data_IF_578528346989
#
_entry.id   IF_578528346989
#
_cell.length_a   1.000
_cell.length_b   1.000
_cell.length_c   1.000
_cell.angle_alpha   90.00
_cell.angle_beta   90.00
_cell.angle_gamma   90.00
#
_symmetry.space_group_name_H-M   'P 1'
#
loop_
_entity.id
_entity.type
_entity.pdbx_description
1 polymer ?
#
# COMPACT_ATOMS: atom_id res chain seq x y z
N UNK A 1 -13.07 35.35 -35.51
CA UNK A 1 -13.27 34.96 -34.21
C UNK A 1 -14.36 33.25 -33.75
N UNK A 2 -14.64 32.92 -35.06
CA UNK A 2 -15.75 31.55 -35.40
C UNK A 2 -14.38 30.13 -35.13
N UNK A 3 -13.09 30.44 -35.26
CA UNK A 3 -12.80 29.18 -35.53
C UNK A 3 -11.88 28.11 -34.35
N UNK A 4 -11.74 29.48 -33.28
CA UNK A 4 -11.11 29.40 -31.81
C UNK A 4 -11.92 28.48 -31.01
N UNK A 5 -13.20 28.54 -31.50
CA UNK A 5 -13.89 28.20 -30.29
C UNK A 5 -14.23 26.78 -30.50
N UNK A 6 -13.98 25.90 -31.72
CA UNK A 6 -13.95 24.27 -32.49
C UNK A 6 -13.16 24.11 -31.90
N UNK A 7 -11.94 24.36 -32.03
CA UNK A 7 -10.22 23.70 -31.48
C UNK A 7 -10.45 23.42 -29.85
N UNK A 8 -10.99 24.55 -28.94
CA UNK A 8 -11.28 24.22 -28.11
C UNK A 8 -11.95 22.93 -27.30
N UNK A 9 -13.32 23.14 -28.22
CA UNK A 9 -14.22 21.76 -27.75
C UNK A 9 -13.98 20.13 -28.19
N UNK A 10 -13.32 20.40 -29.35
CA UNK A 10 -12.74 19.29 -29.79
C UNK A 10 -11.21 18.50 -28.56
N UNK A 11 -10.43 19.36 -28.09
CA UNK A 11 -9.29 19.07 -27.18
C UNK A 11 -10.12 18.51 -26.06
N UNK A 12 -11.06 19.56 -25.49
CA UNK A 12 -11.86 18.89 -24.25
C UNK A 12 -12.72 17.48 -24.26
N UNK A 13 -13.36 16.43 -25.23
CA UNK A 13 -14.25 16.05 -25.96
C UNK A 13 -13.22 14.51 -26.04
N UNK A 14 -11.82 15.04 -26.43
CA UNK A 14 -11.14 13.68 -26.39
C UNK A 14 -10.58 13.77 -24.90
N UNK A 15 -9.91 14.73 -23.88
CA UNK A 15 -9.35 14.24 -22.69
C UNK A 15 -11.01 13.67 -21.77
N UNK A 16 -12.01 14.24 -22.41
CA UNK A 16 -13.16 13.15 -21.74
C UNK A 16 -13.30 11.50 -22.20
N UNK A 17 -12.62 11.69 -23.38
CA UNK A 17 -13.13 10.26 -24.06
C UNK A 17 -12.09 9.47 -23.87
N UNK A 18 -11.02 9.33 -23.51
CA UNK A 18 -10.00 9.09 -22.99
C UNK A 18 -10.32 8.54 -21.65
N UNK A 19 -10.57 9.39 -20.87
CA UNK A 19 -11.19 9.15 -19.23
C UNK A 19 -12.32 7.80 -19.60
N UNK A 20 -13.44 8.30 -20.08
CA UNK A 20 -14.36 7.32 -19.72
C UNK A 20 -13.98 6.10 -20.60
N UNK A 21 -12.92 5.58 -21.33
CA UNK A 21 -12.75 3.97 -21.84
C UNK A 21 -12.02 3.35 -20.63
N UNK A 22 -11.41 3.91 -19.17
CA UNK A 22 -11.07 3.54 -18.90
C UNK A 22 -11.71 2.94 -17.41
N UNK A 23 -13.32 3.83 -17.35
CA UNK A 23 -13.84 3.24 -16.52
C UNK A 23 -14.96 2.27 -17.52
N UNK A 24 -14.56 2.18 -18.14
CA UNK A 24 -15.46 0.66 -18.98
C UNK A 24 -14.25 -0.81 -19.10
N UNK A 25 -13.81 -0.81 -17.89
CA UNK A 25 -13.53 -1.94 -17.55
C UNK A 25 -14.51 -2.89 -18.01
N UNK A 26 -14.41 -4.22 -18.52
CA UNK A 26 -15.03 -5.49 -18.40
C UNK A 26 -14.78 -6.62 -18.25
N UNK A 27 -15.38 -7.54 -17.15
CA UNK A 27 -15.32 -8.82 -16.61
C UNK A 27 -14.30 -9.89 -17.96
N UNK A 28 -13.41 -10.13 -17.61
CA UNK A 28 -13.06 -10.96 -18.50
C UNK A 28 -11.74 -10.49 -19.58
N UNK A 29 -11.70 -9.15 -19.49
CA UNK A 29 -10.86 -8.22 -19.99
C UNK A 29 -9.77 -7.98 -19.47
N UNK A 30 -8.68 -7.63 -19.79
CA UNK A 30 -7.98 -7.04 -19.28
C UNK A 30 -7.83 -5.59 -18.59
N UNK A 31 -7.66 -5.34 -17.67
CA UNK A 31 -7.76 -3.85 -17.26
C UNK A 31 -6.94 -2.84 -17.77
N UNK A 32 -7.47 -1.65 -18.24
CA UNK A 32 -7.22 -0.59 -18.82
C UNK A 32 -5.90 -0.01 -17.97
N UNK A 33 -4.87 0.38 -18.99
CA UNK A 33 -4.17 1.37 -18.23
C UNK A 33 -4.73 2.60 -17.76
N UNK A 34 -3.40 3.19 -16.73
CA UNK A 34 -3.64 3.95 -16.09
C UNK A 34 -4.07 5.27 -17.14
N UNK A 35 -4.66 6.38 -16.31
CA UNK A 35 -4.59 7.63 -17.18
C UNK A 35 -4.45 9.50 -16.16
N UNK A 36 -4.15 9.76 -16.88
CA UNK A 36 -3.67 11.21 -16.17
C UNK A 36 -5.33 11.48 -15.53
N UNK A 37 -4.69 12.08 -14.07
CA UNK A 37 -5.74 12.39 -13.24
C UNK A 37 -6.67 11.14 -12.54
N UNK A 38 -6.03 9.64 -12.65
CA UNK A 38 -6.66 8.62 -11.84
C UNK A 38 -5.51 8.56 -10.75
N UNK A 39 -5.84 8.72 -9.64
CA UNK A 39 -5.27 7.86 -8.28
C UNK A 39 -5.69 6.15 -8.72
N UNK A 40 -4.04 5.35 -8.70
CA UNK A 40 -4.77 3.55 -8.92
C UNK A 40 -4.00 3.23 -7.58
N UNK A 41 -4.40 2.30 -6.59
CA UNK A 41 -3.75 1.69 -5.48
C UNK A 41 -4.23 0.08 -5.65
N UNK A 42 -2.90 -0.78 -5.83
CA UNK A 42 -2.86 -1.76 -6.18
C UNK A 42 -2.17 -3.08 -5.09
N UNK A 43 -2.60 -3.67 -4.77
CA UNK A 43 -2.56 -4.92 -3.68
C UNK A 43 -2.20 -5.99 -5.04
N UNK A 44 -0.74 -6.63 -4.53
CA UNK A 44 -0.52 -7.51 -5.67
C UNK A 44 -0.32 -8.50 -4.97
N UNK A 45 -0.98 -9.75 -5.28
CA UNK A 45 -1.06 -10.98 -5.06
C UNK A 45 0.06 -11.84 -5.58
N UNK A 46 0.91 -11.92 -4.50
CA UNK A 46 2.19 -13.05 -4.89
C UNK A 46 1.95 -14.25 -4.36
N UNK A 47 0.89 -14.71 -3.41
CA UNK A 47 0.75 -14.91 -2.36
C UNK A 47 1.47 -15.37 -1.13
N UNK A 48 2.92 -14.83 -1.12
CA UNK A 48 3.46 -14.59 0.05
C UNK A 48 4.42 -13.74 0.38
N UNK A 49 3.33 -12.06 0.22
CA UNK A 49 3.46 -11.11 1.19
C UNK A 49 2.82 -10.19 0.93
N UNK A 50 3.27 -8.96 1.11
CA UNK A 50 2.89 -7.57 1.00
C UNK A 50 3.21 -7.13 -0.03
N UNK A 51 2.88 -6.08 -1.05
CA UNK A 51 3.41 -5.54 -2.08
C UNK A 51 2.08 -4.54 -2.39
N UNK A 52 2.37 -3.16 -2.15
CA UNK A 52 1.11 -2.18 -2.89
C UNK A 52 1.89 -1.18 -3.81
N UNK A 53 1.38 -0.89 -5.41
CA UNK A 53 1.92 -0.13 -6.01
C UNK A 53 1.05 0.85 -5.74
N UNK A 54 1.32 1.81 -6.06
CA UNK A 54 0.41 3.38 -6.61
C UNK A 54 0.80 4.37 -7.61
N UNK A 55 -0.08 4.43 -8.52
CA UNK A 55 0.24 5.66 -9.30
C UNK A 55 -0.94 7.22 -8.81
N UNK A 56 0.02 7.61 -8.62
CA UNK A 56 -0.38 9.01 -7.98
C UNK A 56 -1.30 9.88 -9.75
N UNK A 57 -2.10 11.23 -9.18
CA UNK A 57 -2.77 11.71 -10.33
C UNK A 57 -1.49 12.05 -11.20
N UNK A 58 -1.06 12.53 -11.58
CA UNK A 58 0.13 12.93 -12.05
C UNK A 58 1.05 12.13 -12.86
N UNK A 59 1.21 10.88 -12.61
CA UNK A 59 1.82 9.53 -12.85
C UNK A 59 2.94 9.15 -12.15
N UNK A 60 3.08 10.02 -11.07
CA UNK A 60 4.24 9.33 -10.09
C UNK A 60 3.89 8.31 -9.60
N UNK A 61 4.61 7.45 -9.24
CA UNK A 61 4.49 6.10 -8.58
C UNK A 61 5.29 5.90 -7.22
N UNK A 62 4.33 5.05 -6.32
CA UNK A 62 4.99 4.50 -5.17
C UNK A 62 4.63 3.12 -4.74
N UNK A 63 6.07 2.72 -4.18
CA UNK A 63 6.15 1.29 -4.24
C UNK A 63 6.18 1.10 -2.63
N UNK A 64 5.26 0.31 -1.52
CA UNK A 64 5.07 0.30 -0.10
C UNK A 64 4.93 -1.37 -0.59
N UNK A 65 6.33 -1.39 0.12
CA UNK A 65 6.52 -2.97 0.16
C UNK A 65 6.98 -4.06 -0.47
N UNK A 66 7.35 -5.41 -0.66
CA UNK A 66 7.46 -6.08 -1.64
C UNK A 66 7.92 -7.41 -0.69
N UNK A 67 7.40 -7.98 0.24
CA UNK A 67 7.74 -8.70 1.21
C UNK A 67 7.78 -10.45 0.11
N UNK A 68 8.68 -11.40 0.75
CA UNK A 68 8.93 -12.50 0.08
C UNK A 68 9.19 -13.46 1.40
N UNK A 69 7.76 -14.66 1.77
CA UNK A 69 8.02 -15.56 3.25
C UNK A 69 8.43 -16.83 1.71
N UNK A 70 8.86 -17.51 2.72
CA UNK A 70 9.14 -19.08 2.39
C UNK A 70 8.32 -19.56 2.34
N UNK A 71 8.19 -20.95 1.88
CA UNK A 71 6.58 -21.96 1.76
C UNK A 71 6.56 -22.72 3.29
N UNK A 72 5.45 -22.39 4.08
CA UNK A 72 5.24 -22.96 5.71
C UNK A 72 4.11 -23.78 5.53
N UNK A 73 3.85 -24.34 6.29
CA UNK A 73 2.21 -24.84 6.81
C UNK A 73 1.09 -24.21 7.02
N UNK A 74 1.19 -22.93 6.91
CA UNK A 74 0.61 -21.86 7.18
C UNK A 74 0.38 -20.60 6.11
N UNK A 75 1.64 -20.80 5.00
CA UNK A 75 1.15 -19.70 4.05
C UNK A 75 0.52 -20.64 2.59
N UNK A 76 -0.12 -19.65 2.18
CA UNK A 76 -0.98 -19.86 0.52
C UNK A 76 -0.02 -20.28 -0.30
N UNK A 77 -0.84 -20.35 -1.73
CA UNK A 77 0.09 -20.88 -3.27
C UNK A 77 0.67 -19.64 -3.29
N UNK A 78 1.94 -19.52 -4.12
CA UNK A 78 2.62 -18.31 -4.87
C UNK A 78 1.55 -18.62 -6.24
N UNK A 79 2.06 -17.03 -6.32
CA UNK A 79 1.03 -16.75 -7.70
C UNK A 79 1.96 -16.17 -8.67
N UNK A 80 1.86 -16.60 -9.97
CA UNK A 80 0.59 -17.36 -10.61
C UNK A 80 0.86 -18.61 -10.38
N UNK A 81 2.10 -19.20 -9.63
CA UNK A 81 2.04 -20.64 -9.61
C UNK A 81 3.41 -20.79 -8.04
N UNK A 82 3.86 -21.77 -7.93
CA UNK A 82 4.59 -22.07 -7.05
C UNK A 82 6.11 -21.95 -7.59
N UNK A 83 6.60 -22.06 -9.41
CA UNK A 83 7.84 -21.50 -9.55
C UNK A 83 7.77 -20.14 -9.86
N UNK A 84 7.10 -19.40 -9.86
CA UNK A 84 7.65 -18.37 -9.69
C UNK A 84 8.04 -17.11 -8.32
N UNK A 85 8.87 -16.57 -7.91
CA UNK A 85 9.34 -16.01 -6.87
C UNK A 85 7.92 -14.81 -6.49
N UNK A 86 7.88 -14.36 -5.54
CA UNK A 86 6.82 -13.69 -4.99
C UNK A 86 7.94 -12.16 -6.07
N UNK A 87 8.91 -11.89 -5.58
CA UNK A 87 9.60 -10.29 -6.97
C UNK A 87 9.85 -10.37 -7.94
N UNK A 88 9.71 -12.05 -8.91
CA UNK A 88 9.18 -11.76 -9.91
C UNK A 88 7.66 -11.36 -10.37
N UNK A 89 6.92 -11.48 -9.39
CA UNK A 89 5.53 -11.69 -9.89
C UNK A 89 5.27 -10.16 -9.72
N UNK A 90 5.72 -9.42 -9.14
CA UNK A 90 5.96 -7.87 -8.72
C UNK A 90 6.58 -7.10 -9.55
N UNK A 91 7.77 -7.66 -9.93
CA UNK A 91 8.10 -7.18 -10.89
C UNK A 91 7.27 -7.05 -12.55
N UNK A 92 6.65 -8.34 -12.74
CA UNK A 92 5.91 -8.24 -14.04
C UNK A 92 4.60 -7.58 -14.06
N UNK A 93 3.99 -7.77 -12.70
CA UNK A 93 3.18 -6.47 -12.70
C UNK A 93 3.12 -5.25 -12.46
N UNK A 94 4.06 -4.82 -11.66
CA UNK A 94 4.50 -3.51 -11.81
C UNK A 94 4.77 -2.73 -13.51
N UNK A 95 6.10 -3.48 -14.43
CA UNK A 95 6.16 -3.29 -15.81
C UNK A 95 5.21 -3.25 -16.31
N UNK A 96 4.33 -3.96 -15.64
CA UNK A 96 2.61 -3.76 -16.76
C UNK A 96 1.60 -2.67 -16.97
N UNK A 97 1.78 -1.92 -15.25
CA UNK A 97 0.73 -1.12 -14.96
C UNK A 97 1.60 0.25 -15.00
N UNK A 98 3.26 0.20 -14.97
CA UNK A 98 3.52 1.80 -15.31
C UNK A 98 3.29 2.40 -16.40
N UNK A 99 3.15 3.75 -15.74
CA UNK A 99 2.51 4.93 -16.73
C UNK A 99 3.92 4.86 -17.84
N UNK A 100 2.88 4.54 -18.94
CA UNK A 100 3.42 4.80 -20.31
C UNK A 100 5.09 5.72 -20.39
N UNK A 101 6.58 4.80 -20.62
CA UNK A 101 7.37 5.64 -21.02
C UNK A 101 7.71 5.41 -19.53
N UNK A 102 7.49 5.24 -18.54
CA UNK A 102 8.39 5.00 -16.91
C UNK A 102 8.69 3.70 -17.56
N UNK A 103 10.32 3.40 -16.92
CA UNK A 103 10.68 2.02 -16.15
C UNK A 103 11.17 1.92 -14.99
N UNK A 104 11.05 2.98 -14.13
CA UNK A 104 11.40 3.15 -12.40
C UNK A 104 10.39 3.65 -11.78
N UNK A 105 10.52 3.40 -10.27
CA UNK A 105 9.46 4.22 -9.69
C UNK A 105 10.21 5.32 -8.39
N UNK A 106 9.17 6.35 -8.75
CA UNK A 106 9.60 7.46 -7.57
C UNK A 106 9.68 7.00 -6.64
N UNK A 107 8.96 6.76 -5.78
CA UNK A 107 9.23 6.26 -4.25
C UNK A 107 9.17 5.08 -3.84
N UNK A 108 9.85 4.81 -3.21
CA UNK A 108 10.07 3.12 -2.66
C UNK A 108 9.80 3.58 -0.93
N UNK A 109 8.97 2.85 -0.53
CA UNK A 109 8.60 2.88 1.18
C UNK A 109 8.43 1.42 2.07
N UNK A 110 9.63 1.35 2.20
CA UNK A 110 9.49 0.12 3.49
C UNK A 110 8.80 0.13 4.61
N UNK A 111 7.14 0.10 4.95
CA UNK A 111 6.57 -0.02 6.09
C UNK A 111 7.65 -0.71 7.57
N UNK A 112 7.77 -1.48 7.20
CA UNK A 112 8.86 -1.84 8.68
C UNK A 112 9.91 -3.27 7.77
N UNK A 113 10.44 -3.87 8.61
CA UNK A 113 11.71 -4.72 8.43
C UNK A 113 11.26 -6.50 8.62
N UNK A 114 10.09 -6.71 8.50
CA UNK A 114 9.94 -8.20 8.40
C UNK A 114 9.62 -8.68 7.30
N UNK A 115 9.95 -9.56 6.90
CA UNK A 115 9.81 -10.93 5.83
C UNK A 115 8.73 -10.62 4.79
N UNK A 116 7.71 -10.91 5.36
CA UNK A 116 6.56 -9.98 4.25
C UNK A 116 6.12 -8.98 4.19
N UNK A 117 7.44 -7.84 4.00
CA UNK A 117 7.29 -6.41 4.07
C UNK A 117 8.41 -6.39 2.98
N UNK A 118 9.58 -6.55 3.52
CA UNK A 118 10.72 -6.15 2.48
C UNK A 118 11.70 -7.30 1.81
N UNK A 119 11.40 -8.54 2.54
CA UNK A 119 12.01 -9.78 1.77
C UNK A 119 12.44 -11.17 2.82
N UNK A 120 13.17 -12.47 2.29
CA UNK A 120 13.37 -12.96 3.12
C UNK A 120 14.91 -13.43 3.34
N UNK A 121 15.66 -13.84 4.19
CA UNK A 121 16.94 -14.50 4.47
C UNK A 121 16.82 -16.06 4.27
N UNK A 122 15.99 -16.35 3.78
CA UNK A 122 15.50 -18.18 3.64
C UNK A 122 15.34 -17.84 2.18
N UNK A 123 15.36 -16.87 1.14
CA UNK A 123 14.47 -16.66 0.13
C UNK A 123 15.71 -15.65 -0.84
N UNK A 124 16.91 -15.82 -0.47
CA UNK A 124 18.01 -15.38 -0.67
C UNK A 124 18.28 -15.86 -2.58
N UNK A 125 18.50 -14.88 -3.67
CA UNK A 125 18.84 -15.10 -4.88
C UNK A 125 20.17 -14.58 -5.27
N UNK A 126 21.16 -14.02 -4.19
CA UNK A 126 22.31 -13.63 -4.41
C UNK A 126 22.55 -13.03 -3.27
N UNK A 127 24.12 -12.51 -3.29
CA UNK A 127 24.60 -11.38 -2.90
C UNK A 127 24.79 -10.29 -3.54
N UNK A 128 25.08 -9.00 -3.52
CA UNK A 128 25.43 -8.16 -3.76
C UNK A 128 26.70 -7.89 -3.22
N UNK A 129 27.82 -7.01 -4.35
CA UNK A 129 29.07 -6.66 -4.70
C UNK A 129 29.43 -5.75 -2.95
N UNK A 130 28.30 -5.06 -2.54
CA UNK A 130 28.32 -4.03 -1.65
C UNK A 130 27.60 -5.37 -0.31
N UNK A 131 27.72 -6.41 -0.35
CA UNK A 131 27.68 -6.95 1.06
C UNK A 131 26.47 -7.83 1.58
N UNK A 132 25.49 -7.18 1.04
CA UNK A 132 23.99 -7.27 1.12
C UNK A 132 23.49 -8.44 0.19
N UNK A 133 22.33 -9.32 0.88
CA UNK A 133 21.72 -10.37 0.10
C UNK A 133 20.31 -9.99 -0.64
N UNK A 134 20.44 -10.85 -1.73
CA UNK A 134 19.27 -9.51 -2.43
C UNK A 134 17.75 -11.12 -2.57
N UNK A 135 16.75 -10.42 -1.79
CA UNK A 135 15.36 -10.80 -1.63
C UNK A 135 14.42 -9.99 -1.41
N UNK A 136 13.03 -9.96 -2.35
CA UNK A 136 11.91 -9.24 -1.63
C UNK A 136 12.17 -7.58 -2.77
N UNK A 137 12.57 -6.76 -1.74
CA UNK A 137 12.31 -5.21 -2.13
C UNK A 137 13.85 -5.24 -2.82
N UNK A 138 14.86 -5.79 -2.07
CA UNK A 138 16.35 -5.72 -2.79
C UNK A 138 16.37 -6.35 -4.51
N UNK A 139 15.85 -7.52 -4.48
CA UNK A 139 15.91 -8.23 -5.74
C UNK A 139 14.81 -7.80 -6.61
N UNK A 140 13.82 -7.32 -6.53
CA UNK A 140 12.86 -6.15 -6.72
C UNK A 140 13.73 -4.99 -7.30
N UNK A 141 14.58 -4.20 -6.88
CA UNK A 141 15.45 -3.07 -7.50
C UNK A 141 16.06 -3.65 -8.60
N UNK A 142 16.77 -5.04 -8.94
CA UNK A 142 17.54 -4.85 -10.14
C UNK A 142 16.63 -5.50 -11.23
N UNK A 143 15.00 -5.26 -11.16
CA UNK A 143 14.03 -5.59 -12.24
C UNK A 143 13.34 -4.23 -12.52
N UNK A 144 13.19 -3.46 -11.16
CA UNK A 144 12.52 -2.39 -11.64
C UNK A 144 13.11 -1.43 -10.14
N UNK A 145 13.90 -0.30 -11.01
CA UNK A 145 14.75 0.80 -9.84
C UNK A 145 13.59 1.24 -8.96
N UNK A 146 14.40 2.04 -7.88
CA UNK A 146 13.60 3.31 -7.06
C UNK A 146 14.45 4.34 -7.19
N UNK A 147 13.94 5.48 -7.50
CA UNK A 147 14.16 6.75 -7.73
C UNK A 147 14.80 7.51 -6.25
N UNK A 148 13.84 7.33 -5.34
CA UNK A 148 13.96 8.09 -4.07
C UNK A 148 13.72 7.04 -2.92
N UNK A 149 14.27 6.34 -2.11
CA UNK A 149 13.67 5.44 -0.64
C UNK A 149 13.46 6.23 0.25
N UNK A 150 12.06 5.96 1.09
CA UNK A 150 11.60 6.69 2.07
C UNK A 150 11.75 5.77 3.33
N UNK A 151 12.51 5.72 4.35
CA UNK A 151 12.49 4.52 5.71
C UNK A 151 12.63 4.79 6.83
N UNK A 152 12.44 4.51 7.86
CA UNK A 152 12.25 4.62 9.19
C UNK A 152 13.38 4.81 9.99
N UNK A 153 14.85 4.73 9.73
CA UNK A 153 16.02 4.41 10.48
C UNK A 153 17.08 5.08 9.49
N UNK A 154 16.55 5.70 8.27
CA UNK A 154 17.73 6.77 7.59
C UNK A 154 17.85 7.61 8.12
N UNK A 155 19.67 8.26 8.47
CA UNK A 155 20.72 7.46 7.59
C UNK A 155 21.59 6.94 8.24
N UNK A 156 21.49 6.51 9.65
CA UNK A 156 22.41 5.83 10.59
C UNK A 156 21.98 4.27 10.69
N UNK A 157 21.04 3.99 10.88
CA UNK A 157 20.17 2.51 11.09
C UNK A 157 20.97 1.87 12.46
N UNK A 158 21.10 2.80 13.75
CA UNK A 158 21.32 2.32 14.79
C UNK A 158 20.30 2.74 15.75
N UNK A 159 20.05 2.33 16.92
CA UNK A 159 19.21 2.60 17.91
C UNK A 159 19.48 4.19 18.40
N UNK A 160 18.55 5.28 18.52
CA UNK A 160 18.45 6.22 18.77
C UNK A 160 16.98 6.84 19.91
N UNK A 161 16.79 8.25 19.59
CA UNK A 161 15.45 8.38 20.61
C UNK A 161 14.49 8.51 19.83
N UNK A 162 14.36 8.40 18.35
CA UNK A 162 13.33 8.21 17.54
C UNK A 162 13.41 6.72 16.94
N UNK A 163 14.88 6.05 16.59
CA UNK A 163 14.70 4.70 15.91
C UNK A 163 14.87 3.77 17.50
N UNK A 164 13.75 2.65 17.27
CA UNK A 164 14.02 1.62 17.87
C UNK A 164 14.94 0.52 17.65
N UNK A 165 15.61 -0.29 18.41
CA UNK A 165 17.17 -1.41 17.97
C UNK A 165 16.31 -1.94 16.60
N UNK A 166 17.00 -2.04 16.03
CA UNK A 166 17.15 -2.83 14.30
C UNK A 166 17.56 -4.21 14.51
N UNK A 167 17.02 -5.10 14.54
CA UNK A 167 17.33 -6.87 14.78
C UNK A 167 17.32 -7.49 13.86
N UNK A 168 18.22 -8.59 13.27
CA UNK A 168 18.22 -9.70 12.61
C UNK A 168 18.94 -9.09 11.34
N UNK A 169 19.29 -10.29 10.37
CA UNK A 169 20.17 -9.47 9.17
C UNK A 169 19.25 -9.00 8.21
N UNK A 170 18.35 -9.20 7.89
CA UNK A 170 17.30 -8.67 7.08
C UNK A 170 17.33 -7.23 7.21
N UNK A 171 17.08 -6.77 8.39
CA UNK A 171 17.33 -4.63 8.47
C UNK A 171 19.21 -4.88 8.05
N UNK A 172 19.56 -5.47 8.33
CA UNK A 172 21.20 -5.31 8.10
C UNK A 172 21.65 -5.25 6.49
N UNK A 173 21.02 -6.41 5.73
CA UNK A 173 20.92 -6.15 4.60
C UNK A 173 20.12 -4.96 3.65
N UNK A 174 19.26 -4.27 4.37
CA UNK A 174 18.75 -3.32 4.07
C UNK A 174 19.40 -2.06 4.39
N UNK A 175 19.57 -2.27 5.52
CA UNK A 175 20.68 -0.76 5.58
C UNK A 175 22.21 -0.82 4.80
N UNK A 176 22.83 -1.88 4.95
CA UNK A 176 23.75 -1.78 3.50
C UNK A 176 23.23 -1.51 1.88
N UNK A 177 22.17 -2.03 1.29
CA UNK A 177 21.71 -1.55 0.30
C UNK A 177 21.63 -0.21 0.14
N UNK A 178 20.87 0.29 0.88
CA UNK A 178 20.21 1.75 1.19
C UNK A 178 22.00 2.61 0.74
N UNK A 179 22.61 2.08 1.81
CA UNK A 179 23.75 2.76 2.40
C UNK A 179 24.84 2.99 1.02
N UNK A 180 24.66 1.42 0.53
CA UNK A 180 25.70 1.58 -0.89
C UNK A 180 25.15 2.50 -1.95
N UNK A 181 23.69 2.41 -1.86
CA UNK A 181 22.80 2.84 -3.21
C UNK A 181 23.16 4.44 -3.38
N UNK A 182 22.73 5.18 -2.02
CA UNK A 182 23.35 6.77 -1.98
C UNK A 182 24.29 6.86 -2.29
N UNK A 183 25.73 6.62 -1.78
CA UNK A 183 27.04 6.61 -2.14
C UNK A 183 27.16 6.50 -3.74
N UNK A 184 26.67 5.54 -4.08
CA UNK A 184 26.99 5.24 -5.53
C UNK A 184 25.89 6.40 -6.50
N UNK A 185 25.17 6.66 -6.15
CA UNK A 185 24.45 7.71 -6.30
C UNK A 185 23.00 6.84 -7.59
N UNK A 186 23.13 6.04 -6.96
CA UNK A 186 21.83 4.99 -7.54
C UNK A 186 20.77 5.63 -7.54
N UNK A 187 20.37 6.06 -6.28
CA UNK A 187 19.25 6.77 -5.78
C UNK A 187 19.44 7.99 -4.53
N UNK A 188 18.65 8.92 -3.78
CA UNK A 188 18.50 9.25 -2.96
C UNK A 188 17.74 8.44 -1.38
N UNK A 189 17.83 8.96 -0.29
CA UNK A 189 17.24 8.20 0.60
C UNK A 189 16.85 9.89 1.80
N UNK A 190 15.44 9.29 2.53
CA UNK A 190 15.18 10.47 3.91
C UNK A 190 14.68 9.44 4.74
N UNK A 191 14.42 9.76 5.66
CA UNK A 191 13.77 9.51 7.14
C UNK A 191 12.34 9.99 6.94
N UNK A 192 11.79 8.57 6.53
CA UNK A 192 10.37 8.54 6.85
C UNK A 192 9.49 9.20 7.89
N UNK A 193 9.22 10.72 8.41
CA UNK A 193 9.33 11.56 9.65
C UNK A 193 7.46 11.64 10.02
N UNK A 194 6.90 11.55 10.62
CA UNK A 194 5.58 11.21 10.80
C UNK A 194 5.30 13.19 11.32
N UNK A 195 4.00 13.78 10.55
CA UNK A 195 3.72 15.40 10.71
C UNK A 195 4.71 15.72 9.68
N UNK A 196 5.19 14.84 8.29
CA UNK A 196 5.67 15.69 7.07
C UNK A 196 4.72 15.08 5.96
N UNK A 197 4.70 15.76 4.80
CA UNK A 197 4.69 15.35 3.55
C UNK A 197 5.94 15.29 2.90
N UNK A 198 6.48 13.94 2.49
CA UNK A 198 7.10 13.48 2.17
C UNK A 198 7.46 12.92 0.63
N UNK A 199 6.21 12.06 0.63
CA UNK A 199 5.92 11.39 -0.81
C UNK A 199 5.04 12.77 -1.48
N UNK A 200 5.50 13.37 -2.32
CA UNK A 200 4.86 14.38 -3.31
C UNK A 200 4.52 14.58 -4.73
N UNK A 201 4.05 14.93 -5.57
CA UNK A 201 4.23 14.60 -7.16
C UNK A 201 5.72 15.40 -7.88
N UNK A 202 5.99 14.12 -8.68
CA UNK A 202 7.39 14.54 -9.24
C UNK A 202 7.16 15.14 -10.61
N UNK A 203 6.04 14.40 -11.32
CA UNK A 203 5.66 14.67 -12.55
C UNK A 203 4.83 16.07 -13.28
N UNK A 204 4.14 16.45 -12.27
CA UNK A 204 3.05 17.88 -12.59
C UNK A 204 2.95 18.35 -11.51
N UNK A 205 3.71 18.48 -10.85
CA UNK A 205 3.59 19.30 -9.29
C UNK A 205 2.47 20.54 -8.99
N UNK A 206 2.34 20.86 -9.86
CA UNK A 206 1.27 22.60 -9.63
C UNK A 206 -0.04 21.62 -10.50
N UNK A 207 -0.21 20.31 -10.71
CA UNK A 207 -1.96 20.69 -11.66
C UNK A 207 -2.97 19.99 -10.77
N UNK A 208 -2.57 18.84 -9.62
CA UNK A 208 -3.30 18.49 -8.21
C UNK A 208 -2.61 19.30 -6.93
N UNK A 209 -3.40 20.00 -6.88
CA UNK A 209 -3.11 21.03 -5.57
C UNK A 209 -4.11 20.37 -4.38
N UNK A 210 -4.74 19.91 -5.08
CA UNK A 210 -6.02 18.78 -3.99
C UNK A 210 -5.16 17.47 -3.93
N UNK A 211 -4.22 17.20 -3.94
CA UNK A 211 -3.24 15.87 -3.80
C UNK A 211 -2.51 16.24 -2.84
N UNK A 212 -2.46 15.57 -1.28
CA UNK A 212 -1.55 14.99 -0.46
C UNK A 212 -1.16 13.46 -0.14
N UNK A 213 0.10 13.45 0.59
CA UNK A 213 0.28 12.52 1.11
C UNK A 213 0.78 12.75 3.02
N UNK A 214 0.28 12.60 3.70
CA UNK A 214 0.52 13.10 4.78
C UNK A 214 1.15 11.80 6.08
N UNK A 215 2.23 11.75 6.53
CA UNK A 215 3.01 10.94 7.12
C UNK A 215 2.11 10.72 8.67
N UNK A 216 1.52 9.92 8.65
CA UNK A 216 1.34 9.36 10.40
C UNK A 216 1.82 8.83 11.32
N UNK A 217 2.57 8.23 11.27
CA UNK A 217 3.23 7.15 11.71
C UNK A 217 4.39 6.87 11.73
N UNK A 218 5.51 6.57 12.19
CA UNK A 218 6.47 5.88 12.57
C UNK A 218 7.32 5.57 13.82
N UNK A 219 7.61 3.99 13.69
CA UNK A 219 8.96 4.20 15.18
C UNK A 219 8.25 4.20 16.26
N UNK A 220 6.39 3.99 16.38
CA UNK A 220 5.84 3.54 17.48
C UNK A 220 5.01 5.04 17.77
N UNK A 221 5.64 6.42 16.79
CA UNK A 221 5.02 7.55 17.16
C UNK A 221 3.96 7.43 16.54
N UNK A 222 3.13 8.58 16.79
CA UNK A 222 1.75 9.02 15.72
C UNK A 222 1.97 10.38 16.06
N UNK A 223 1.61 11.32 14.58
CA UNK A 223 0.75 12.60 14.71
C UNK A 223 -0.56 12.60 15.44
N UNK A 224 -0.66 13.42 16.13
CA UNK A 224 -2.12 13.25 16.92
C UNK A 224 -2.07 15.31 17.04
N UNK A 225 -2.80 15.62 18.28
CA UNK A 225 -2.99 16.66 18.82
C UNK A 225 -2.89 16.95 19.86
N UNK A 226 -2.02 18.19 20.89
CA UNK A 226 -2.27 18.27 22.28
C UNK A 226 -3.56 18.83 22.57
N UNK A 227 -3.46 19.42 23.73
CA UNK A 227 -4.75 19.83 24.71
C UNK A 227 -5.27 21.22 24.18
N UNK A 228 -4.17 22.15 23.32
CA UNK A 228 -4.50 23.28 22.70
C UNK A 228 -5.15 23.02 21.19
N UNK A 229 -4.99 21.60 20.37
CA UNK A 229 -5.52 21.59 19.30
C UNK A 229 -3.54 21.76 18.05
N UNK A 230 -2.66 22.11 18.92
CA UNK A 230 -1.85 21.93 17.94
C UNK A 230 -0.91 20.62 17.72
N UNK A 231 -0.28 20.23 16.31
CA UNK A 231 0.03 18.94 15.88
C UNK A 231 1.51 18.86 16.78
N UNK A 232 1.39 17.46 17.28
CA UNK A 232 2.56 16.57 17.94
C UNK A 232 2.53 15.60 17.72
N UNK A 233 3.36 14.56 18.24
CA UNK A 233 3.93 13.14 18.08
C UNK A 233 3.64 12.86 19.67
N UNK A 234 2.42 11.89 19.56
CA UNK A 234 1.87 11.19 20.68
C UNK A 234 2.59 9.32 20.64
N UNK A 235 3.04 9.31 21.86
CA UNK A 235 3.53 8.01 21.56
C UNK A 235 4.59 8.16 22.52
N UNK A 236 5.89 6.63 22.00
CA UNK A 236 6.72 6.63 22.05
C UNK A 236 7.91 5.07 21.50
N UNK A 237 9.14 5.75 21.28
CA UNK A 237 9.76 4.63 20.46
C UNK A 237 9.52 2.75 21.20
N UNK A 238 9.78 1.72 20.57
CA UNK A 238 9.16 0.46 21.24
C UNK A 238 10.55 -0.30 21.37
N UNK A 239 10.30 -0.88 22.17
CA UNK A 239 11.64 -1.81 22.85
C UNK A 239 12.11 -2.13 21.93
N UNK A 240 11.88 -2.56 20.79
CA UNK A 240 12.09 -3.82 19.34
C UNK A 240 11.65 -3.20 18.34
N UNK A 241 12.09 -3.27 17.46
CA UNK A 241 11.46 -2.41 15.92
C UNK A 241 10.47 -4.00 15.37
N UNK A 242 9.98 -3.88 14.19
CA UNK A 242 8.92 -4.81 13.70
C UNK A 242 7.43 -3.95 13.94
N UNK A 243 6.51 -4.56 14.02
CA UNK A 243 5.14 -4.14 13.74
C UNK A 243 4.82 -2.82 14.23
N UNK A 244 4.91 -2.75 15.47
CA UNK A 244 5.08 -1.30 16.32
C UNK A 244 5.83 -0.28 15.83
N UNK A 245 6.72 -0.34 14.54
CA UNK A 245 7.52 0.86 14.39
C UNK A 245 7.12 0.73 12.76
N UNK A 246 6.48 0.47 12.43
CA UNK A 246 5.41 0.72 10.93
C UNK A 246 5.31 1.78 11.03
N UNK A 247 5.69 2.60 9.32
CA UNK A 247 5.30 3.82 8.83
C UNK A 247 4.14 3.77 8.41
N UNK A 248 3.59 5.08 8.22
CA UNK A 248 1.62 4.97 7.39
C UNK A 248 1.56 6.37 7.79
N UNK A 249 0.56 6.78 6.46
CA UNK A 249 0.31 7.61 5.71
C UNK A 249 -1.24 8.09 6.00
N UNK A 250 -1.93 8.81 5.43
CA UNK A 250 -3.07 9.26 5.02
C UNK A 250 -2.91 9.99 3.82
N UNK A 251 -3.43 9.46 2.26
CA UNK A 251 -3.37 10.04 0.81
C UNK A 251 -4.71 10.52 0.92
N UNK A 252 -4.92 12.13 0.67
CA UNK A 252 -6.22 12.59 0.34
C UNK A 252 -5.85 13.01 -1.27
N UNK A 253 -6.82 13.15 -2.02
CA UNK A 253 -7.24 13.57 -3.22
C UNK A 253 -8.78 13.72 -3.58
N UNK A 254 -8.81 15.15 -3.58
CA UNK A 254 -9.84 15.83 -3.51
C UNK A 254 -11.13 15.34 -2.58
N UNK A 255 -11.79 14.74 -2.68
CA UNK A 255 -13.18 14.24 -1.76
C UNK A 255 -12.54 12.82 -0.95
N UNK A 256 -11.66 12.08 -1.96
CA UNK A 256 -11.30 10.89 -1.64
C UNK A 256 -9.93 10.52 -0.50
N UNK A 257 -10.20 10.05 0.63
CA UNK A 257 -9.04 9.29 1.58
C UNK A 257 -8.77 8.18 2.19
N UNK A 258 -7.97 7.76 1.95
CA UNK A 258 -6.89 6.49 2.05
C UNK A 258 -5.71 6.62 3.42
N UNK A 259 -5.74 5.15 4.25
CA UNK A 259 -5.22 5.28 4.77
C UNK A 259 -4.49 4.29 5.18
N UNK A 260 -2.97 3.68 5.04
CA UNK A 260 -1.77 2.48 5.35
C UNK A 260 -0.71 2.87 6.24
N UNK A 261 -1.02 1.85 6.99
CA UNK A 261 0.09 2.09 8.58
C UNK A 261 0.57 0.84 8.96
N UNK A 262 1.28 -0.37 7.85
CA UNK A 262 1.91 -0.78 7.48
C UNK A 262 0.98 -1.93 8.59
N UNK A 263 1.98 -2.24 9.65
CA UNK A 263 1.60 -3.89 10.55
C UNK A 263 1.51 -3.30 12.02
N UNK A 264 0.87 -2.01 12.41
CA UNK A 264 1.20 -1.41 13.50
C UNK A 264 0.31 -2.59 14.62
N UNK A 265 0.24 -2.41 15.17
CA UNK A 265 -0.54 -3.30 16.48
C UNK A 265 -0.63 -2.93 17.74
N UNK A 266 -1.14 -3.60 18.52
CA UNK A 266 -1.48 -3.49 19.66
C UNK A 266 -1.49 -1.83 19.95
N UNK A 267 -0.86 -1.01 21.23
CA UNK A 267 -0.60 0.27 21.62
C UNK A 267 -0.42 1.35 20.31
N UNK A 268 0.68 0.74 19.23
CA UNK A 268 0.73 1.83 18.04
C UNK A 268 -0.62 1.58 17.19
N UNK A 269 -1.57 0.62 17.34
CA UNK A 269 -2.90 0.79 16.43
C UNK A 269 -3.13 1.62 17.49
N UNK A 270 -3.47 1.86 18.74
CA UNK A 270 -4.76 2.59 19.36
C UNK A 270 -4.25 3.64 19.23
N UNK A 271 -3.06 4.23 19.35
CA UNK A 271 -2.73 5.46 19.17
C UNK A 271 -2.83 6.41 17.70
N UNK A 272 -3.10 5.49 16.50
CA UNK A 272 -3.35 5.81 15.04
C UNK A 272 -4.89 6.14 14.81
N UNK A 273 -5.80 5.39 16.10
CA UNK A 273 -7.01 5.31 16.28
C UNK A 273 -7.31 7.18 16.96
N UNK A 274 -6.39 7.87 17.33
CA UNK A 274 -6.35 9.07 17.77
C UNK A 274 -6.60 10.12 16.96
N UNK A 275 -5.01 9.45 15.64
CA UNK A 275 -4.89 10.43 14.63
C UNK A 275 -6.04 10.54 13.49
N UNK A 276 -7.33 9.24 13.50
CA UNK A 276 -8.00 9.30 12.61
C UNK A 276 -9.39 10.12 13.52
N UNK A 277 -9.51 10.17 14.53
CA UNK A 277 -10.28 11.09 15.40
C UNK A 277 -10.36 12.40 15.22
N UNK A 278 -8.71 13.11 15.08
CA UNK A 278 -8.32 14.48 15.22
C UNK A 278 -8.41 15.02 13.83
N UNK A 279 -8.02 14.50 13.22
CA UNK A 279 -7.70 14.83 11.41
C UNK A 279 -8.45 13.97 10.57
N UNK A 280 -9.06 12.99 10.29
CA UNK A 280 -10.33 12.61 9.23
C UNK A 280 -12.10 12.77 9.74
N UNK A 281 -11.91 12.58 11.61
CA UNK A 281 -13.28 12.96 11.52
C UNK A 281 -13.99 11.31 11.27
N UNK A 282 -15.13 11.54 12.19
CA UNK A 282 -16.15 9.80 12.25
C UNK A 282 -17.06 9.58 10.67
N UNK A 283 -16.69 8.69 10.03
CA UNK A 283 -17.42 8.28 8.92
C UNK A 283 -17.31 9.23 7.60
N UNK A 284 -15.60 9.21 7.63
CA UNK A 284 -15.12 10.48 6.45
C UNK A 284 -14.33 9.47 5.39
N UNK A 285 -13.81 7.88 5.97
CA UNK A 285 -12.77 7.34 5.23
C UNK A 285 -13.19 6.53 4.01
N UNK A 286 -12.27 6.97 3.17
CA UNK A 286 -13.20 6.22 1.74
C UNK A 286 -12.53 4.62 1.54
N UNK A 287 -11.20 4.49 1.78
CA UNK A 287 -10.45 3.10 1.89
C UNK A 287 -9.78 3.22 3.31
N UNK A 288 -9.59 1.64 3.33
CA UNK A 288 -8.55 1.74 4.53
C UNK A 288 -7.43 0.60 3.96
N UNK A 289 -5.98 0.53 4.06
CA UNK A 289 -5.34 -0.86 4.19
C UNK A 289 -5.56 -1.78 6.11
N UNK A 290 -5.89 -2.78 5.76
CA UNK A 290 -6.06 -3.52 6.84
C UNK A 290 -4.29 -2.97 8.08
N UNK A 291 -4.42 -2.83 9.22
CA UNK A 291 -3.44 -3.66 10.03
C UNK A 291 -3.18 -4.71 10.09
N UNK A 292 -1.77 -4.78 9.73
CA UNK A 292 -0.89 -6.36 10.13
C UNK A 292 -2.13 -7.82 9.41
N UNK A 293 -2.62 -7.21 8.71
CA UNK A 293 -3.54 -8.48 7.40
C UNK A 293 -4.28 -8.78 8.11
N UNK A 294 -4.99 -7.79 9.10
CA UNK A 294 -5.95 -7.87 9.84
C UNK A 294 -5.65 -9.57 10.63
N UNK A 295 -4.50 -9.67 11.30
CA UNK A 295 -4.20 -10.70 12.35
C UNK A 295 -5.47 -10.19 13.55
N UNK A 296 -5.15 -11.31 14.60
CA UNK A 296 -5.87 -11.39 16.22
C UNK A 296 -5.61 -9.74 16.80
N UNK A 297 -4.85 -9.08 16.91
CA UNK A 297 -4.55 -7.87 16.85
C UNK A 297 -4.44 -6.47 15.71
N UNK A 298 -5.12 -7.18 14.95
CA UNK A 298 -5.08 -6.05 13.80
C UNK A 298 -6.16 -5.35 13.71
N UNK A 299 -7.00 -5.30 14.35
CA UNK A 299 -8.23 -3.97 14.71
C UNK A 299 -8.05 -3.98 16.33
N UNK A 300 -7.97 -2.52 16.87
CA UNK A 300 -7.46 -2.44 18.30
C UNK A 300 -8.84 -1.89 18.99
N UNK A 301 -9.40 -1.56 19.88
CA UNK A 301 -10.41 -1.66 20.93
C UNK A 301 -11.13 0.07 20.45
N UNK A 302 -10.10 1.11 20.25
CA UNK A 302 -10.22 1.95 20.06
C UNK A 302 -10.01 2.69 18.75
N UNK A 303 -10.35 2.00 17.96
CA UNK A 303 -11.04 1.71 16.41
C UNK A 303 -12.16 1.60 16.57
N UNK A 304 -12.98 1.14 17.62
CA UNK A 304 -14.26 0.52 17.84
C UNK A 304 -14.72 2.19 18.60
N UNK A 305 -14.08 2.34 19.32
CA UNK A 305 -14.61 3.15 20.60
C UNK A 305 -14.85 4.55 19.33
N UNK A 306 -13.65 4.64 18.41
CA UNK A 306 -14.05 5.98 17.99
C UNK A 306 -14.77 6.11 16.45
N UNK A 307 -15.75 5.31 16.49
CA UNK A 307 -16.67 4.48 15.16
C UNK A 307 -15.80 4.67 13.69
N UNK A 308 -14.68 4.29 13.88
CA UNK A 308 -13.66 3.97 12.49
C UNK A 308 -14.49 2.93 11.82
N UNK A 309 -15.46 3.31 10.50
CA UNK A 309 -16.06 3.08 9.34
C UNK A 309 -15.53 3.71 8.25
N UNK A 310 -14.57 2.85 7.29
CA UNK A 310 -14.29 2.59 6.63
C UNK A 310 -15.13 2.54 5.32
N UNK A 311 -15.32 2.95 4.42
CA UNK A 311 -16.28 2.60 3.00
C UNK A 311 -15.80 0.97 2.56
N UNK A 312 -14.35 1.12 2.28
CA UNK A 312 -13.61 -0.06 1.65
C UNK A 312 -12.81 -0.22 2.83
N UNK A 313 -12.53 -1.80 2.90
CA UNK A 313 -11.43 -2.25 3.36
C UNK A 313 -10.99 -3.17 2.80
N UNK A 314 -9.43 -3.03 2.25
CA UNK A 314 -8.65 -3.77 1.93
C UNK A 314 -7.42 -4.46 2.81
N UNK A 315 -6.88 -6.10 2.38
CA UNK A 315 -6.69 -6.63 3.00
C UNK A 315 -5.76 -7.30 2.31
N UNK A 316 -3.89 -7.57 2.31
CA UNK A 316 -3.41 -8.63 1.85
C UNK A 316 -3.06 -9.85 2.92
N UNK A 317 -3.84 -11.30 2.34
CA UNK A 317 -3.67 -12.51 3.04
C UNK A 317 -3.01 -13.14 1.99
N UNK A 318 -2.10 -14.18 3.12
CA UNK A 318 -0.75 -14.95 3.22
C UNK A 318 -0.66 -16.62 3.43
N UNK A 319 -1.70 -16.13 4.47
CA UNK A 319 -1.11 -16.79 5.62
C UNK A 319 -3.03 -17.78 6.42
N UNK A 320 -2.68 -18.57 7.25
CA UNK A 320 -3.67 -19.74 7.76
C UNK A 320 -4.31 -18.56 8.80
N UNK A 321 -3.94 -17.91 9.20
CA UNK A 321 -4.25 -17.05 10.38
C UNK A 321 -4.50 -15.33 10.53
N UNK A 322 -4.53 -15.31 8.82
CA UNK A 322 -4.66 -13.94 8.61
C UNK A 322 -6.06 -13.71 6.83
N UNK A 323 -6.93 -13.16 7.13
CA UNK A 323 -7.70 -12.57 7.79
C UNK A 323 -8.10 -13.24 9.38
N UNK A 324 -7.94 -12.56 10.59
CA UNK A 324 -8.46 -13.74 11.71
C UNK A 324 -9.65 -13.06 11.99
N UNK A 325 -10.67 -14.25 11.53
CA UNK A 325 -12.29 -14.55 12.20
C UNK A 325 -12.95 -13.36 13.02
N UNK A 326 -12.48 -13.22 14.33
CA UNK A 326 -12.54 -12.29 15.05
C UNK A 326 -12.76 -10.68 14.62
N UNK A 327 -11.22 -10.31 14.32
CA UNK A 327 -11.41 -8.88 13.63
C UNK A 327 -12.69 -9.10 12.73
N UNK A 328 -12.22 -9.77 11.65
CA UNK A 328 -13.15 -9.79 10.62
C UNK A 328 -14.73 -9.71 10.73
N UNK A 329 -15.17 -10.15 12.07
CA UNK A 329 -16.50 -10.24 12.54
C UNK A 329 -16.82 -8.66 12.50
N UNK A 330 -16.07 -8.19 13.43
CA UNK A 330 -16.29 -6.81 13.91
C UNK A 330 -16.37 -5.79 12.62
N UNK A 331 -14.98 -5.97 11.75
CA UNK A 331 -14.96 -4.47 10.38
C UNK A 331 -16.23 -4.85 9.38
N UNK A 332 -16.52 -6.58 9.30
CA UNK A 332 -17.53 -6.45 7.58
C UNK A 332 -19.12 -5.47 7.92
N UNK A 333 -19.77 -5.65 9.58
CA UNK A 333 -20.97 -4.49 9.35
C UNK A 333 -20.56 -3.41 9.29
N UNK A 334 -19.71 -2.48 9.48
CA UNK A 334 -19.25 -1.24 9.56
C UNK A 334 -18.47 -0.71 8.05
N UNK A 335 -18.79 -2.11 7.06
CA UNK A 335 -17.91 -1.55 5.68
C UNK A 335 -18.60 -2.09 4.48
N UNK A 336 -18.82 -0.89 3.26
CA UNK A 336 -19.13 -1.04 1.95
C UNK A 336 -18.81 -2.31 1.19
N UNK A 337 -17.51 -2.12 1.38
CA UNK A 337 -17.02 -3.36 0.79
C UNK A 337 -15.35 -4.03 1.75
N UNK A 338 -15.27 -5.28 1.62
CA UNK A 338 -14.36 -5.83 2.01
C UNK A 338 -13.62 -6.68 1.25
N UNK A 339 -12.44 -6.46 0.47
CA UNK A 339 -11.65 -7.40 -0.32
C UNK A 339 -9.98 -8.15 0.50
N UNK A 340 -10.10 -9.15 -0.32
CA UNK A 340 -8.69 -9.78 0.25
C UNK A 340 -8.09 -10.39 -0.86
N UNK A 341 -6.62 -9.93 -0.97
CA UNK A 341 -5.96 -10.81 -1.87
C UNK A 341 -5.84 -12.51 -2.10
N UNK A 342 -5.70 -12.82 -0.90
CA UNK A 342 -6.02 -14.57 -0.41
C UNK A 342 -6.81 -14.57 0.76
N UNK A 343 -7.58 -15.85 0.60
CA UNK A 343 -8.00 -16.64 1.85
C UNK A 343 -7.32 -17.69 1.60
N UNK A 344 -6.80 -18.19 3.21
CA UNK A 344 -6.00 -19.73 3.13
C UNK A 344 -7.41 -20.24 3.15
N UNK A 345 -7.48 -21.49 2.39
CA UNK A 345 -7.93 -22.71 2.29
C UNK A 345 -8.99 -22.99 3.67
N UNK A 346 -7.71 -23.17 4.92
CA UNK A 346 -8.96 -23.68 5.93
C UNK A 346 -9.49 -22.77 7.09
N UNK A 347 -8.96 -21.22 6.38
CA UNK A 347 -10.21 -20.46 6.89
C UNK A 347 -11.44 -20.32 6.37
N UNK A 348 -11.54 -20.43 5.13
CA UNK A 348 -12.06 -20.50 4.36
C UNK A 348 -13.25 -21.87 4.51
N UNK A 349 -12.99 -22.70 4.70
CA UNK A 349 -13.56 -23.86 4.96
C UNK A 349 -14.21 -23.79 6.91
N UNK A 350 -13.22 -23.26 7.44
CA UNK A 350 -13.78 -22.86 8.49
C UNK A 350 -14.66 -21.98 9.38
N UNK A 351 -14.91 -21.04 8.15
CA UNK A 351 -15.52 -19.81 8.75
C UNK A 351 -16.37 -19.76 7.42
N UNK A 352 -16.92 -20.57 6.33
CA UNK A 352 -17.72 -19.96 5.16
C UNK A 352 -18.90 -19.01 5.47
N UNK A 353 -19.85 -19.41 6.30
CA UNK A 353 -20.95 -18.02 6.21
C UNK A 353 -19.98 -16.15 5.97
N UNK A 354 -18.98 -16.32 6.97
CA UNK A 354 -18.10 -15.34 7.42
C UNK A 354 -17.64 -14.72 5.80
N UNK A 355 -17.00 -16.02 5.20
CA UNK A 355 -16.12 -15.31 3.60
C UNK A 355 -17.22 -15.18 3.06
N UNK A 356 -17.91 -15.84 3.06
CA UNK A 356 -19.25 -15.26 1.93
C UNK A 356 -20.01 -13.99 1.74
N UNK A 357 -19.36 -13.51 3.03
CA UNK A 357 -19.75 -11.68 3.15
C UNK A 357 -18.77 -10.77 2.58
N UNK A 358 -17.69 -11.42 2.12
CA UNK A 358 -16.38 -10.55 1.64
C UNK A 358 -17.19 -10.30 0.32
N UNK A 359 -16.61 -8.94 -0.35
CA UNK A 359 -16.62 -8.69 -1.39
C UNK A 359 -15.98 -8.90 -2.95
N UNK A 360 -14.86 -9.40 -2.45
CA UNK A 360 -13.79 -9.89 -3.52
C UNK A 360 -12.34 -10.45 -2.62
N UNK A 361 -12.29 -11.75 -3.09
CA UNK A 361 -10.88 -12.28 -2.71
C UNK A 361 -10.57 -13.24 -3.66
N UNK A 362 -9.14 -13.44 -3.80
CA UNK A 362 -8.53 -14.57 -4.25
C UNK A 362 -7.92 -13.89 -5.97
N UNK A 363 -6.90 -12.68 -5.67
CA UNK A 363 -6.72 -12.01 -6.91
C UNK A 363 -6.00 -10.44 -6.65
N UNK A 364 -5.64 -10.07 -7.27
CA UNK A 364 -4.76 -9.02 -7.50
C UNK A 364 -6.33 -7.47 -7.21
N UNK A 365 -6.14 -6.68 -5.98
CA UNK A 365 -6.75 -5.76 -5.96
C UNK A 365 -5.81 -4.33 -6.62
N UNK A 366 -7.49 -3.84 -6.93
CA UNK A 366 -7.31 -2.00 -7.77
C UNK A 366 -7.92 -1.24 -7.25
N UNK A 367 -7.74 -0.34 -6.52
CA UNK A 367 -8.78 0.72 -5.81
C UNK A 367 -8.10 1.82 -7.41
N UNK A 368 -9.33 2.17 -8.05
CA UNK A 368 -9.17 3.52 -9.02
C UNK A 368 -10.14 4.44 -8.63
N UNK A 369 -9.49 5.94 -8.49
CA UNK A 369 -10.45 7.00 -8.38
C UNK A 369 -10.45 7.98 -9.11
N UNK A 370 -11.28 8.36 -9.57
CA UNK A 370 -11.82 9.63 -10.85
C UNK A 370 -11.32 10.43 -10.57
N UNK A 371 -10.87 11.15 -11.64
CA UNK A 371 -9.97 12.24 -11.88
C UNK A 371 -11.06 12.95 -10.68
N UNK A 372 -10.27 14.18 -9.92
CA UNK A 372 -11.04 15.17 -9.13
C UNK A 372 -11.49 14.67 -8.20
N UNK A 373 -11.32 12.97 -7.33
CA UNK A 373 -11.62 12.11 -5.95
C UNK A 373 -12.74 11.85 -5.95
N UNK A 374 -14.18 12.60 -6.75
CA UNK A 374 -15.20 12.20 -6.25
C UNK A 374 -15.64 10.75 -6.33
N UNK A 375 -15.22 9.75 -6.87
CA UNK A 375 -16.07 8.58 -6.76
C UNK A 375 -14.36 7.41 -7.24
N UNK A 376 -14.68 6.35 -7.10
CA UNK A 376 -13.68 5.28 -7.36
C UNK A 376 -14.91 3.52 -6.95
N UNK A 377 -13.31 2.94 -7.79
CA UNK A 377 -13.84 1.43 -8.23
C UNK A 377 -12.71 0.78 -7.42
N UNK A 378 -13.18 -1.00 -7.34
CA UNK A 378 -12.39 -2.02 -6.90
C UNK A 378 -12.27 -2.68 -7.50
N UNK A 379 -11.42 -3.06 -8.51
CA UNK A 379 -11.23 -4.36 -9.55
C UNK A 379 -10.81 -5.30 -8.58
N UNK A 380 -11.00 -6.60 -8.86
CA UNK A 380 -10.50 -7.83 -8.44
C UNK A 380 -10.03 -8.16 -9.96
N UNK A 381 -8.87 -8.67 -10.06
CA UNK A 381 -7.91 -9.17 -11.25
C UNK A 381 -7.48 -10.60 -11.03
N UNK A 382 -7.35 -11.30 -12.19
CA UNK A 382 -6.86 -12.53 -11.76
C UNK A 382 -5.71 -13.05 -11.95
N UNK A 383 -4.67 -13.76 -10.64
CA UNK A 383 -3.99 -13.88 -10.03
C UNK A 383 -3.32 -15.21 -10.90
N UNK A 384 -4.27 -16.07 -11.83
CA UNK A 384 -3.57 -17.26 -12.43
C UNK A 384 -2.61 -17.08 -13.72
N UNK A 385 -2.52 -16.03 -14.17
CA UNK A 385 -1.62 -15.65 -14.75
C UNK A 385 -0.75 -14.14 -14.73
N UNK A 386 -0.32 -13.63 -16.25
CA UNK A 386 0.27 -12.24 -16.00
C UNK A 386 -0.81 -11.97 -17.01
N UNK A 387 -1.83 -11.71 -17.05
CA UNK A 387 -2.94 -11.03 -18.39
C UNK A 387 -3.61 -10.05 -17.55
N UNK A 388 -3.99 -10.29 -16.02
CA UNK A 388 -4.47 -9.33 -15.28
C UNK A 388 -6.19 -8.73 -15.29
N UNK A 389 -7.19 -9.51 -15.77
CA UNK A 389 -8.10 -10.01 -16.57
C UNK A 389 -8.64 -9.18 -15.17
N UNK A 390 -9.58 -8.72 -15.32
CA UNK A 390 -10.68 -8.55 -14.50
C UNK A 390 -11.81 -9.70 -14.40
N UNK A 391 -11.63 -10.23 -12.48
CA UNK A 391 -12.97 -10.90 -12.15
C UNK A 391 -14.07 -10.52 -12.07
N UNK A 392 -14.25 -9.17 -11.50
CA UNK A 392 -15.01 -8.66 -10.61
C UNK A 392 -15.12 -7.30 -10.58
N UNK A 393 -15.96 -6.18 -10.52
CA UNK A 393 -16.02 -4.68 -10.58
C UNK A 393 -17.31 -4.30 -9.36
N UNK A 394 -16.96 -3.52 -9.01
CA UNK A 394 -17.48 -3.05 -7.63
C UNK A 394 -17.43 -1.41 -6.92
N UNK A 395 -18.68 -1.19 -7.39
CA UNK A 395 -18.83 0.85 -7.24
C UNK A 395 -19.62 1.15 -8.31
N UNK A 396 -19.71 2.26 -8.47
CA UNK A 396 -18.81 3.56 -8.03
C UNK A 396 -19.38 3.80 -6.59
N UNK A 397 -18.29 3.92 -5.66
CA UNK A 397 -18.43 4.01 -4.47
C UNK A 397 -18.24 5.82 -4.85
N UNK A 398 -18.87 6.39 -3.56
CA UNK A 398 -19.20 7.81 -3.69
C UNK A 398 -17.89 8.21 -2.27
N UNK A 399 -17.14 9.41 -2.61
CA UNK A 399 -16.61 10.17 -1.56
C UNK A 399 -16.87 10.86 -0.57
N UNK A 400 -16.31 10.79 0.50
CA UNK A 400 -17.48 11.23 1.49
C UNK A 400 -16.88 12.32 1.90
#
# INVERSE_FOLDING_TARGET
MKRYIFLISIFALFGISLCNGQFNAKVGQTLPDWSEGCLDIHFINSGRGECCFYILPDGTTLLVDAGEVSKGKISTAQRPNEQTRPYITYAKYIKHFLPKGESEIDYCLPSHFHTDHIGSTRMVIGTAEAGYRKSGLLALYDLVPYRHILDRAYPTYVEDAVTPKMEGQLSKDWAKFVTWGVKEGKFTADRFTPGKEQIVLVKKTKKYDNFSVFNICANGFVWGKDGDGNGMLIGGKPRRGGNPASCGFHLSYGDFDYIACGDVSWTSQNLTAFYFRDYVGNNNLDAFKCHHHLAYNGWGIMMQEFNFDPQVILNHSFAANKPHPEPLTRVLPNCKGFFSTNIHPDIAAANKELIERLSGYDGHIVLRVKPGGKKFYVYMLDDSDFEYRVKSIHGPYKSK
#
